data_IF_944336387210
#
_entry.id   IF_944336387210
#
_cell.length_a   1.000
_cell.length_b   1.000
_cell.length_c   1.000
_cell.angle_alpha   90.00
_cell.angle_beta   90.00
_cell.angle_gamma   90.00
#
_symmetry.space_group_name_H-M   'P 1'
#
loop_
_entity.id
_entity.type
_entity.pdbx_description
1 polymer ?
#
# COMPACT_ATOMS: atom_id res chain seq x y z
N UNK A 1 9.59 9.36 7.73
CA UNK A 1 8.21 9.14 8.64
C UNK A 1 7.74 8.00 7.64
N UNK A 2 7.56 6.88 8.47
CA UNK A 2 6.54 5.55 7.42
C UNK A 2 5.66 6.24 7.45
N UNK A 3 4.66 5.91 6.35
CA UNK A 3 3.10 6.15 5.96
C UNK A 3 2.36 4.83 5.82
N UNK A 4 1.82 4.04 6.50
CA UNK A 4 1.43 2.94 6.03
C UNK A 4 0.18 3.05 5.20
N UNK A 5 -0.31 2.30 4.08
CA UNK A 5 -1.14 2.50 3.01
C UNK A 5 -1.90 1.06 3.06
N UNK A 6 -3.28 0.66 3.37
CA UNK A 6 -3.85 -0.40 3.86
C UNK A 6 -5.31 0.42 3.38
N UNK A 7 -6.29 -1.05 2.46
CA UNK A 7 -7.70 -0.36 2.79
C UNK A 7 -8.53 -1.06 3.41
N UNK A 8 -7.98 -1.79 4.37
CA UNK A 8 -8.33 -2.50 5.46
C UNK A 8 -9.35 -3.86 5.08
N UNK A 9 -9.76 -4.47 4.24
CA UNK A 9 -10.20 -5.46 3.33
C UNK A 9 -10.16 -6.54 4.14
N UNK A 10 -8.81 -6.96 4.72
CA UNK A 10 -8.40 -8.63 5.18
C UNK A 10 -7.56 -7.44 6.89
N UNK A 11 -7.74 -6.55 7.04
CA UNK A 11 -6.75 -6.22 8.24
C UNK A 11 -7.60 -5.14 9.13
N UNK A 12 -6.52 -4.80 9.99
CA UNK A 12 -7.44 -3.43 10.94
C UNK A 12 -6.26 -2.74 12.25
N UNK A 13 -6.52 -1.71 12.03
CA UNK A 13 -5.93 0.09 12.36
C UNK A 13 -5.65 -0.70 13.75
N UNK A 14 -6.05 -1.52 14.54
CA UNK A 14 -5.75 -2.12 16.01
C UNK A 14 -4.37 -2.53 15.70
N UNK A 15 -3.64 -2.93 14.58
CA UNK A 15 -2.18 -3.54 14.32
C UNK A 15 -1.16 -2.53 14.25
N UNK A 16 -1.58 -1.14 13.72
CA UNK A 16 -1.21 0.31 13.82
C UNK A 16 -0.78 0.73 14.93
N UNK A 17 -2.09 1.10 16.16
CA UNK A 17 -1.95 1.03 17.06
C UNK A 17 -0.67 0.92 18.08
N UNK A 18 -0.76 -0.95 17.83
CA UNK A 18 -0.05 -1.65 18.55
C UNK A 18 1.84 -1.28 18.24
N UNK A 19 1.82 -1.18 16.95
CA UNK A 19 3.30 -1.08 15.93
C UNK A 19 2.98 0.73 16.68
N UNK A 20 2.89 1.64 16.97
CA UNK A 20 3.10 2.65 17.33
C UNK A 20 3.62 2.61 19.26
N UNK A 21 2.63 1.74 20.05
CA UNK A 21 2.93 1.58 20.80
C UNK A 21 4.50 0.85 21.37
N UNK A 22 4.66 -0.21 20.42
CA UNK A 22 5.74 -0.38 20.53
C UNK A 22 7.28 -0.01 19.69
N UNK A 23 6.97 0.73 19.06
CA UNK A 23 8.11 1.72 18.89
C UNK A 23 8.39 3.13 19.27
N UNK A 24 7.28 3.71 20.11
CA UNK A 24 6.86 4.97 20.60
C UNK A 24 7.16 6.12 19.69
N UNK A 25 6.86 5.77 18.67
CA UNK A 25 6.08 6.62 17.32
C UNK A 25 5.18 6.83 16.58
N UNK A 26 4.49 7.78 15.89
CA UNK A 26 3.61 7.91 15.62
C UNK A 26 3.59 7.77 14.13
N UNK A 27 2.59 7.19 13.78
CA UNK A 27 2.18 7.09 12.43
C UNK A 27 1.03 7.76 11.47
N UNK A 28 1.39 8.11 10.19
CA UNK A 28 0.49 8.67 9.29
C UNK A 28 0.03 7.08 8.46
N UNK A 29 -1.47 6.67 9.45
CA UNK A 29 -1.95 6.00 8.46
C UNK A 29 -2.56 6.74 7.11
N UNK A 30 -2.62 5.89 6.09
CA UNK A 30 -3.16 6.73 4.86
C UNK A 30 -4.47 5.40 4.18
N UNK A 31 -5.63 5.62 4.14
CA UNK A 31 -6.58 4.52 3.83
C UNK A 31 -7.28 5.16 2.22
N UNK A 32 -6.21 3.62 1.68
CA UNK A 32 -6.10 3.59 0.07
C UNK A 32 -6.63 2.22 0.01
N UNK A 33 -6.22 1.96 -1.59
CA UNK A 33 -6.73 0.91 -2.14
C UNK A 33 -5.30 0.77 -2.94
N UNK A 34 -4.15 0.02 -2.80
CA UNK A 34 -3.13 -0.27 -4.01
C UNK A 34 -3.49 -0.14 -5.23
N UNK A 35 -4.87 -0.48 -5.89
CA UNK A 35 -5.13 -0.34 -7.48
C UNK A 35 -5.61 0.89 -7.73
N UNK A 36 -5.59 1.96 -6.79
CA UNK A 36 -6.41 2.99 -6.65
C UNK A 36 -4.42 3.99 -6.79
N UNK A 37 -4.65 3.96 -8.64
CA UNK A 37 -3.17 4.57 -9.46
C UNK A 37 -3.14 6.02 -8.75
N UNK A 38 -4.31 6.76 -8.74
CA UNK A 38 -4.01 8.16 -8.73
C UNK A 38 -4.33 8.45 -6.95
N UNK A 39 -4.55 7.55 -5.72
CA UNK A 39 -4.25 7.96 -4.93
C UNK A 39 -3.11 7.53 -4.17
N UNK A 40 -2.54 6.38 -4.84
CA UNK A 40 -1.18 6.07 -4.66
C UNK A 40 0.19 6.97 -5.39
N UNK A 41 -0.32 7.68 -6.03
CA UNK A 41 0.27 8.28 -6.74
C UNK A 41 0.28 9.93 -5.96
N UNK A 42 -0.30 10.59 -5.64
CA UNK A 42 -0.37 11.42 -4.97
C UNK A 42 0.48 11.07 -3.26
N UNK A 43 0.02 9.87 -2.61
CA UNK A 43 0.99 9.49 -1.62
C UNK A 43 2.11 9.74 -1.58
N UNK A 44 2.86 9.17 -3.06
CA UNK A 44 4.06 9.00 -3.06
C UNK A 44 4.65 10.21 -2.93
N UNK A 45 4.01 11.00 -3.87
CA UNK A 45 4.59 12.40 -4.11
C UNK A 45 4.61 13.34 -3.40
N UNK A 46 3.48 13.46 -2.60
CA UNK A 46 3.65 14.10 -0.98
C UNK A 46 3.82 13.73 0.20
N UNK A 47 4.55 12.62 0.37
CA UNK A 47 5.45 11.73 1.43
C UNK A 47 7.02 11.91 0.74
N UNK A 48 6.87 12.42 -0.17
CA UNK A 48 8.73 12.20 -0.73
C UNK A 48 9.09 10.79 -0.46
N UNK A 49 8.50 9.31 -0.49
CA UNK A 49 8.73 8.25 -0.82
C UNK A 49 9.73 8.23 -1.40
N UNK A 50 10.95 7.48 -1.04
CA UNK A 50 12.11 6.87 -1.73
C UNK A 50 11.88 5.48 -1.91
N UNK A 51 11.51 4.87 -0.75
CA UNK A 51 11.47 3.70 -0.81
C UNK A 51 9.72 2.45 -0.80
N UNK A 52 9.39 1.58 -1.38
CA UNK A 52 8.04 0.77 -0.76
C UNK A 52 8.27 -0.49 -0.54
N UNK A 53 7.97 -1.15 0.80
CA UNK A 53 8.05 -2.39 0.96
C UNK A 53 6.23 -2.77 0.61
N UNK A 54 6.42 -3.70 -0.09
CA UNK A 54 4.58 -4.01 -0.67
C UNK A 54 4.13 -5.27 0.28
N UNK A 55 3.19 -5.07 1.09
CA UNK A 55 2.64 -6.32 1.79
C UNK A 55 1.48 -6.15 1.33
N UNK A 56 0.39 -5.59 0.88
CA UNK A 56 -1.22 -5.34 0.33
C UNK A 56 -1.25 -6.45 -0.48
N UNK A 57 -2.14 -7.55 0.25
CA UNK A 57 -2.52 -8.67 -0.32
C UNK A 57 -3.43 -9.96 -0.17
N UNK A 58 -4.20 -10.16 -0.26
CA UNK A 58 -4.90 -11.63 0.47
C UNK A 58 -3.81 -12.99 0.27
N UNK A 59 -3.63 -13.32 1.79
CA UNK A 59 -2.64 -14.64 1.65
C UNK A 59 -3.06 -16.09 2.14
N UNK A 60 -4.33 -15.92 2.22
CA UNK A 60 -4.88 -17.26 3.22
C UNK A 60 -4.96 -18.43 1.26
N UNK A 61 -4.35 -19.67 1.15
CA UNK A 61 -4.28 -20.57 0.24
C UNK A 61 -5.25 -21.41 -0.10
N UNK A 62 -6.10 -21.45 1.14
CA UNK A 62 -7.43 -22.16 0.93
C UNK A 62 -8.44 -20.91 0.08
N UNK A 63 -8.51 -19.74 0.31
CA UNK A 63 -9.32 -19.16 -0.29
C UNK A 63 -8.78 -18.89 -1.60
N UNK A 64 -7.32 -18.24 -2.12
CA UNK A 64 -6.69 -18.49 -3.53
C UNK A 64 -7.46 -19.54 -4.41
N UNK A 65 -7.91 -20.64 -3.69
CA UNK A 65 -8.20 -22.03 -4.81
C UNK A 65 -9.80 -21.72 -5.48
N UNK A 66 -10.57 -20.98 -4.14
CA UNK A 66 -11.80 -20.57 -4.62
C UNK A 66 -12.18 -19.58 -5.28
N UNK A 67 -11.62 -18.20 -4.79
CA UNK A 67 -11.53 -17.33 -5.57
C UNK A 67 -10.18 -16.54 -6.38
N UNK A 68 -9.57 -17.40 -7.49
CA UNK A 68 -8.29 -17.06 -8.06
C UNK A 68 -8.38 -15.58 -8.66
N UNK A 69 -9.65 -15.07 -9.19
CA UNK A 69 -9.68 -13.67 -10.13
C UNK A 69 -9.11 -12.75 -9.03
N UNK A 70 -9.84 -13.04 -7.53
CA UNK A 70 -9.70 -11.92 -6.66
C UNK A 70 -8.56 -11.48 -6.59
N UNK A 71 -7.29 -12.70 -5.88
CA UNK A 71 -6.02 -12.86 -5.70
C UNK A 71 -5.23 -12.13 -6.88
N UNK A 72 -5.78 -12.80 -8.58
CA UNK A 72 -4.48 -12.37 -8.82
C UNK A 72 -4.94 -10.90 -9.58
N UNK A 73 -6.48 -10.33 -9.15
CA UNK A 73 -6.85 -8.35 -9.37
C UNK A 73 -5.60 -8.18 -8.10
N UNK A 74 -5.87 -8.47 -7.12
CA UNK A 74 -5.30 -8.03 -5.39
C UNK A 74 -3.82 -7.83 -6.23
N UNK A 75 -3.22 -9.14 -5.84
CA UNK A 75 -1.77 -9.33 -6.05
C UNK A 75 -1.26 -9.12 -7.13
N UNK A 76 -1.49 -9.51 -8.62
CA UNK A 76 -0.81 -9.40 -9.34
C UNK A 76 -1.19 -7.88 -10.44
N UNK A 77 -2.00 -7.93 -10.40
CA UNK A 77 -2.55 -6.60 -11.01
C UNK A 77 -2.59 -5.35 -10.19
N UNK A 78 -2.71 -5.41 -8.76
CA UNK A 78 -2.29 -4.10 -7.84
C UNK A 78 -0.59 -3.96 -7.99
N UNK A 79 0.00 -5.11 -7.69
CA UNK A 79 1.62 -5.00 -8.02
C UNK A 79 1.71 -4.56 -8.94
N UNK A 80 1.22 -4.54 -10.56
CA UNK A 80 2.02 -3.98 -11.43
C UNK A 80 1.49 -2.21 -11.49
N UNK A 81 0.02 -2.19 -10.93
CA UNK A 81 -0.46 -0.63 -10.99
C UNK A 81 1.06 0.15 -9.80
N UNK A 82 1.13 -0.58 -8.80
CA UNK A 82 1.89 -0.04 -7.95
C UNK A 82 3.45 0.36 -8.69
N UNK A 83 4.27 -0.51 -9.06
CA UNK A 83 5.32 -0.28 -10.08
C UNK A 83 5.10 0.96 -11.23
N UNK A 84 3.86 0.45 -11.67
CA UNK A 84 3.75 1.55 -13.01
C UNK A 84 3.44 3.14 -12.23
N UNK A 85 2.74 3.44 -10.95
CA UNK A 85 3.55 4.45 -10.29
C UNK A 85 4.37 5.11 -9.77
N UNK A 86 5.41 4.11 -9.42
CA UNK A 86 6.77 4.33 -8.80
C UNK A 86 7.67 4.67 -9.61
N UNK A 87 7.10 4.16 -10.80
CA UNK A 87 7.90 4.50 -12.41
C UNK A 87 7.70 5.85 -12.84
N UNK A 88 6.38 6.39 -13.01
CA UNK A 88 6.23 7.79 -13.06
C UNK A 88 6.74 8.51 -12.35
N UNK A 89 6.59 8.51 -11.11
CA UNK A 89 6.71 9.46 -9.92
C UNK A 89 8.32 9.66 -9.67
N UNK A 90 9.25 8.55 -10.00
CA UNK A 90 10.45 8.45 -10.38
C UNK A 90 11.56 9.53 -11.64
N UNK A 91 10.33 9.98 -12.57
CA UNK A 91 10.71 10.56 -13.54
C UNK A 91 10.67 12.42 -13.61
N UNK A 92 9.76 12.59 -12.30
CA UNK A 92 9.61 13.88 -12.03
C UNK A 92 10.23 14.24 -10.51
N UNK A 93 11.21 15.30 -10.08
CA UNK A 93 11.00 16.25 -9.20
C UNK A 93 10.26 16.76 -8.45
N UNK A 94 10.17 16.10 -6.92
CA UNK A 94 9.35 16.64 -6.16
C UNK A 94 8.95 18.42 -6.53
N UNK A 95 7.49 18.39 -6.20
CA UNK A 95 7.39 19.42 -6.55
C UNK A 95 7.56 20.56 -5.43
N UNK A 96 8.39 21.38 -5.21
CA UNK A 96 8.98 22.47 -4.38
C UNK A 96 7.14 23.44 -4.07
#
# INVERSE_FOLDING_TARGET
MSSPVDNLSDSNEVSLERVQSICGRSLVFRHADIRDEAAIYDIIRCCGVTAVVHLAGPKAAGESNVQPMTYYENNVLGTMRLVSVMTKTKGQEACL
#
